data_IF_268724777832
#
_entry.id   IF_268724777832
#
_cell.length_a   1.000
_cell.length_b   1.000
_cell.length_c   1.000
_cell.angle_alpha   90.00
_cell.angle_beta   90.00
_cell.angle_gamma   90.00
#
_symmetry.space_group_name_H-M   'P 1'
#
loop_
_entity.id
_entity.type
_entity.pdbx_description
1 polymer ?
#
# COMPACT_ATOMS: atom_id res chain seq x y z
N UNK A 1 0.89 5.25 5.95
CA UNK A 1 1.77 4.21 5.15
C UNK A 1 3.01 4.03 5.09
N UNK A 2 3.51 2.65 5.29
CA UNK A 2 4.31 1.89 5.95
C UNK A 2 5.59 2.02 4.71
N UNK A 3 6.69 2.04 5.10
CA UNK A 3 7.90 1.78 4.23
C UNK A 3 8.85 0.85 4.52
N UNK A 4 9.54 -0.19 3.94
CA UNK A 4 10.57 -0.62 4.61
C UNK A 4 11.38 -1.70 3.65
N UNK A 5 12.67 -1.57 3.73
CA UNK A 5 13.59 -1.86 2.55
C UNK A 5 13.67 -3.71 3.24
N UNK A 6 13.64 -3.97 1.80
CA UNK A 6 13.64 -5.74 1.85
C UNK A 6 15.59 -6.11 1.88
N UNK A 7 15.90 -6.64 2.82
CA UNK A 7 17.23 -6.67 3.11
C UNK A 7 17.23 -8.19 2.90
N UNK A 8 16.98 -9.49 2.78
CA UNK A 8 17.36 -10.55 2.90
C UNK A 8 15.98 -11.16 1.01
N UNK A 9 15.89 -12.16 1.04
CA UNK A 9 15.01 -13.08 0.05
C UNK A 9 13.38 -12.76 0.86
N UNK A 10 13.30 -12.46 1.94
CA UNK A 10 11.91 -12.32 2.58
C UNK A 10 11.68 -10.54 3.46
N UNK A 11 10.72 -10.35 3.31
CA UNK A 11 10.29 -8.97 4.34
C UNK A 11 9.12 -8.59 4.73
N UNK A 12 8.66 -7.97 5.60
CA UNK A 12 7.70 -8.51 6.66
C UNK A 12 7.75 -6.61 7.06
N UNK A 13 6.74 -5.99 6.46
CA UNK A 13 6.04 -4.57 6.97
C UNK A 13 5.12 -5.01 7.59
N UNK A 14 4.85 -5.17 8.85
CA UNK A 14 3.22 -4.93 9.70
C UNK A 14 2.75 -3.79 10.38
N UNK A 15 1.52 -3.45 9.71
CA UNK A 15 1.41 -2.11 10.07
C UNK A 15 -0.24 -2.56 10.82
N UNK A 16 -0.37 -1.73 12.51
CA UNK A 16 -1.69 -1.75 12.93
C UNK A 16 -2.14 -0.09 13.58
N UNK A 17 -3.20 -0.18 14.01
CA UNK A 17 -4.12 0.56 14.06
C UNK A 17 -3.81 2.30 13.25
N UNK A 18 -3.55 1.71 11.72
CA UNK A 18 -3.32 2.72 10.94
C UNK A 18 -5.02 3.91 10.97
N UNK A 19 -4.14 5.13 11.13
CA UNK A 19 -5.29 6.11 11.41
C UNK A 19 -5.70 6.79 9.74
N UNK A 20 -7.05 6.84 9.13
CA UNK A 20 -7.29 7.36 8.07
C UNK A 20 -8.47 8.60 8.18
N UNK A 21 -8.01 9.71 8.19
CA UNK A 21 -9.50 10.73 8.48
C UNK A 21 -9.86 11.54 6.86
N UNK A 22 -10.89 11.11 6.33
CA UNK A 22 -11.68 11.49 5.01
C UNK A 22 -12.29 12.26 5.80
N UNK A 23 -12.65 13.64 4.91
CA UNK A 23 -13.68 14.66 5.30
C UNK A 23 -13.67 15.62 4.18
N UNK A 24 -15.27 15.89 4.13
CA UNK A 24 -15.29 17.16 2.90
C UNK A 24 -15.89 16.38 1.59
N UNK A 25 -16.03 15.33 1.14
CA UNK A 25 -16.05 14.73 0.45
C UNK A 25 -17.00 14.55 -1.01
N UNK A 26 -18.26 15.49 -0.31
CA UNK A 26 -19.37 15.96 -1.20
C UNK A 26 -19.87 14.47 -1.67
N UNK A 27 -19.75 13.34 -1.26
CA UNK A 27 -20.20 12.25 -2.51
C UNK A 27 -19.70 10.62 -2.07
N UNK A 28 -20.37 9.92 -1.93
CA UNK A 28 -19.59 8.49 -1.47
C UNK A 28 -18.05 8.70 -1.90
N UNK A 29 -17.07 7.66 -0.71
CA UNK A 29 -15.74 7.52 -0.97
C UNK A 29 -15.70 5.94 -0.58
N UNK A 30 -14.49 6.02 -1.44
CA UNK A 30 -13.91 3.99 -1.65
C UNK A 30 -12.58 4.33 -1.27
N UNK A 31 -11.91 3.65 -0.42
CA UNK A 31 -10.88 3.07 0.21
C UNK A 31 -10.60 1.64 -0.28
N UNK A 32 -9.14 1.75 -0.68
CA UNK A 32 -8.80 0.22 -0.94
C UNK A 32 -7.03 -0.37 -0.66
N UNK A 33 -7.27 -1.07 -0.32
CA UNK A 33 -5.69 -1.17 0.45
C UNK A 33 -4.88 -1.63 -0.96
N UNK A 34 -4.01 -1.09 -0.89
CA UNK A 34 -2.76 -1.73 -1.89
C UNK A 34 -1.00 -2.43 -1.44
N UNK A 35 -0.50 -2.90 -1.82
CA UNK A 35 0.78 -3.06 -1.84
C UNK A 35 1.89 -3.14 -2.40
N UNK A 36 2.77 -2.41 -2.77
CA UNK A 36 4.20 -2.59 -3.47
C UNK A 36 5.10 -2.73 -3.23
N UNK A 37 6.03 -3.93 -4.02
CA UNK A 37 6.92 -4.43 -3.98
C UNK A 37 7.93 -3.54 -5.10
N UNK A 38 9.09 -3.08 -5.02
CA UNK A 38 9.98 -2.92 -5.65
C UNK A 38 11.38 -3.36 -6.05
N UNK A 39 11.83 -3.70 -7.05
CA UNK A 39 13.43 -4.34 -6.74
C UNK A 39 14.00 -3.24 -7.73
N UNK A 40 15.71 -3.08 -7.68
CA UNK A 40 16.35 -2.31 -8.53
C UNK A 40 17.61 -2.91 -8.48
N UNK A 41 18.28 -3.65 -9.12
CA UNK A 41 19.80 -3.91 -9.97
C UNK A 41 20.12 -3.22 -10.37
N UNK A 42 21.69 -3.50 -10.87
CA UNK A 42 22.41 -2.71 -11.85
C UNK A 42 21.62 -2.16 -13.36
N UNK A 43 20.51 -3.20 -13.84
CA UNK A 43 20.33 -3.38 -15.20
C UNK A 43 18.25 -3.12 -15.28
N UNK A 44 18.37 -3.38 -13.78
CA UNK A 44 16.77 -3.62 -14.44
C UNK A 44 15.99 -2.96 -13.14
N UNK A 45 14.78 -2.07 -13.30
CA UNK A 45 13.47 -1.87 -11.74
C UNK A 45 12.51 -2.29 -12.52
N UNK A 46 12.13 -3.32 -11.48
CA UNK A 46 10.67 -3.55 -11.45
C UNK A 46 9.88 -3.06 -10.29
N UNK A 47 8.63 -3.07 -10.52
CA UNK A 47 7.44 -2.43 -9.48
C UNK A 47 6.10 -2.83 -9.98
N UNK A 48 5.99 -3.87 -8.73
CA UNK A 48 4.16 -4.17 -8.55
C UNK A 48 3.55 -4.35 -7.37
N UNK A 49 2.35 -4.00 -7.85
CA UNK A 49 1.54 -3.58 -6.89
C UNK A 49 0.64 -4.21 -7.05
N UNK A 50 -0.05 -4.59 -5.69
CA UNK A 50 -1.21 -5.52 -5.71
C UNK A 50 -2.65 -4.94 -4.81
N UNK A 51 -3.71 -5.08 -5.05
CA UNK A 51 -5.04 -4.39 -4.90
C UNK A 51 -5.67 -5.56 -4.10
N UNK A 52 -6.31 -5.37 -2.96
CA UNK A 52 -7.06 -5.35 -1.91
C UNK A 52 -8.96 -4.88 -2.74
N UNK A 53 -9.74 -5.64 -2.17
CA UNK A 53 -11.12 -5.36 -2.11
C UNK A 53 -11.37 -4.25 -1.86
N UNK A 54 -12.12 -3.36 -2.92
CA UNK A 54 -12.61 -1.90 -1.98
C UNK A 54 -12.96 -2.12 -1.36
N UNK A 55 -13.32 -0.90 -0.10
CA UNK A 55 -14.43 -0.60 0.73
C UNK A 55 -14.70 0.56 0.58
N UNK A 56 -15.98 0.81 0.65
CA UNK A 56 -17.12 2.26 0.46
C UNK A 56 -17.39 2.45 2.08
N UNK A 57 -17.01 3.82 1.99
CA UNK A 57 -16.92 4.40 3.30
C UNK A 57 -18.51 5.33 3.22
N UNK A 58 -19.38 5.14 3.63
CA UNK A 58 -20.93 5.68 4.34
C UNK A 58 -20.60 6.59 5.65
#
# INVERSE_FOLDING_TARGET
MGTMPVTAGVGRLDMQDVHLKVDACGGPVTVRSYATFAVASAVQQTQLSVYGDPYVLN
#
